data_IF_604627326189
#
_entry.id   IF_604627326189
#
_cell.length_a   1.000
_cell.length_b   1.000
_cell.length_c   1.000
_cell.angle_alpha   90.00
_cell.angle_beta   90.00
_cell.angle_gamma   90.00
#
_symmetry.space_group_name_H-M   'P 1'
#
loop_
_entity.id
_entity.type
_entity.pdbx_description
1 polymer ?
#
# COMPACT_ATOMS: atom_id res chain seq x y z
N UNK A 1 20.94 -11.40 12.55
CA UNK A 1 20.24 -11.24 13.29
C UNK A 1 19.40 -10.01 12.69
N UNK A 2 18.47 -10.42 11.65
CA UNK A 2 17.43 -9.04 11.80
C UNK A 2 16.40 -9.50 12.27
N UNK A 3 15.52 -8.59 13.05
CA UNK A 3 14.17 -8.89 13.30
C UNK A 3 12.61 -8.79 12.34
N UNK A 4 12.11 -10.29 11.97
CA UNK A 4 11.76 -10.12 11.36
C UNK A 4 10.09 -9.48 11.91
N UNK A 5 10.28 -8.24 12.62
CA UNK A 5 8.90 -7.89 13.52
C UNK A 5 7.77 -6.71 12.45
N UNK A 6 7.24 -7.18 11.41
CA UNK A 6 6.05 -6.42 10.90
C UNK A 6 5.42 -7.25 10.03
N UNK A 7 6.38 -8.18 9.11
CA UNK A 7 5.70 -8.68 7.48
C UNK A 7 4.63 -9.48 7.71
N UNK A 8 4.21 -9.53 9.15
CA UNK A 8 2.74 -10.90 9.03
C UNK A 8 1.03 -9.95 8.94
N UNK A 9 1.30 -8.83 9.11
CA UNK A 9 -0.09 -7.98 9.47
C UNK A 9 -0.47 -8.13 7.84
N UNK A 10 -1.68 -9.02 8.12
CA UNK A 10 -2.37 -8.84 6.61
C UNK A 10 -3.62 -7.84 6.74
N UNK A 11 -3.42 -6.90 5.77
CA UNK A 11 -4.28 -5.88 5.38
C UNK A 11 -5.74 -6.60 4.80
N UNK A 12 -6.74 -6.16 4.95
CA UNK A 12 -7.82 -6.93 3.90
C UNK A 12 -7.62 -5.75 2.52
N UNK A 13 -8.25 -6.09 1.31
CA UNK A 13 -8.08 -5.21 0.30
C UNK A 13 -8.82 -3.62 0.20
N UNK A 14 -10.15 -3.97 1.14
CA UNK A 14 -10.81 -2.77 1.44
C UNK A 14 -10.18 -1.79 2.69
N UNK A 15 -9.30 -1.85 3.64
CA UNK A 15 -8.72 -1.24 4.32
C UNK A 15 -7.42 -1.28 3.81
N UNK A 16 -6.67 -1.87 2.90
CA UNK A 16 -5.73 -1.37 2.45
C UNK A 16 -6.07 -0.09 1.09
N UNK A 17 -7.36 -0.27 0.48
CA UNK A 17 -7.62 0.97 -0.61
C UNK A 17 -7.54 1.97 0.60
N UNK A 18 -8.28 2.15 1.49
CA UNK A 18 -8.82 3.63 2.14
C UNK A 18 -7.18 3.94 2.95
N UNK A 19 -6.62 2.99 3.49
CA UNK A 19 -5.10 3.81 3.66
C UNK A 19 -3.82 4.18 2.29
N UNK A 20 -4.46 3.58 1.28
CA UNK A 20 -4.03 3.73 -0.06
C UNK A 20 -4.09 5.06 0.03
N UNK A 21 -5.60 5.64 -0.22
CA UNK A 21 -5.90 7.02 -1.00
C UNK A 21 -5.60 7.63 0.08
N UNK A 22 -5.62 7.89 1.12
CA UNK A 22 -4.69 8.76 2.58
C UNK A 22 -3.76 8.91 2.17
N UNK A 23 -2.59 7.65 1.77
CA UNK A 23 -1.12 7.87 1.68
C UNK A 23 -0.71 8.50 0.52
N UNK A 24 -1.74 8.37 -0.69
CA UNK A 24 -1.74 9.01 -2.10
C UNK A 24 -2.55 10.20 -2.02
N UNK A 25 -3.04 10.71 -1.05
CA UNK A 25 -3.51 11.49 -1.02
C UNK A 25 -2.29 13.46 -1.41
N UNK A 26 -1.11 12.96 -0.90
CA UNK A 26 -0.07 14.18 -1.53
C UNK A 26 0.53 14.10 -3.11
N UNK A 27 0.10 13.19 -3.74
CA UNK A 27 0.36 13.16 -5.27
C UNK A 27 -0.70 13.67 -6.53
N UNK A 28 -1.93 14.12 -5.42
CA UNK A 28 -3.29 14.81 -6.39
C UNK A 28 -3.98 13.96 -6.93
N UNK A 29 -5.08 13.80 -7.34
CA UNK A 29 -6.43 12.81 -7.30
C UNK A 29 -5.87 12.42 -9.02
N UNK A 30 -5.09 12.74 -10.15
CA UNK A 30 -4.72 11.95 -11.50
C UNK A 30 -3.41 10.83 -10.93
N UNK A 31 -2.89 11.22 -10.24
CA UNK A 31 -1.57 10.22 -9.81
C UNK A 31 -2.26 9.55 -8.50
N UNK A 32 -2.80 9.24 -8.02
CA UNK A 32 -3.83 8.81 -7.11
C UNK A 32 -4.68 8.21 -7.77
N UNK A 33 -5.10 8.15 -8.99
CA UNK A 33 -6.10 6.91 -10.01
C UNK A 33 -5.15 5.86 -10.40
N UNK A 34 -3.96 6.98 -11.30
CA UNK A 34 -2.61 5.82 -11.62
C UNK A 34 -2.06 5.23 -10.84
N UNK A 35 -1.72 5.34 -9.91
CA UNK A 35 -1.37 4.33 -9.12
C UNK A 35 -2.28 3.20 -8.04
N UNK A 36 -3.69 3.70 -8.16
CA UNK A 36 -4.47 2.93 -7.95
C UNK A 36 -4.89 1.74 -8.88
N UNK A 37 -5.20 1.98 -10.29
CA UNK A 37 -5.31 1.29 -11.52
C UNK A 37 -4.05 0.78 -11.72
N UNK A 38 -2.83 1.05 -11.26
CA UNK A 38 -1.79 -0.05 -11.45
C UNK A 38 -1.49 -0.97 -10.81
N UNK A 39 -1.81 -0.44 -9.20
CA UNK A 39 -1.67 -1.91 -7.99
C UNK A 39 -2.87 -2.71 -8.35
N UNK A 40 -3.83 -2.96 -9.22
CA UNK A 40 -4.81 -3.61 -9.42
C UNK A 40 -4.57 -4.39 -10.63
N UNK A 41 -4.01 -3.74 -11.67
CA UNK A 41 -3.04 -4.87 -12.82
C UNK A 41 -1.65 -5.53 -12.00
N UNK A 42 -1.30 -5.11 -11.37
CA UNK A 42 -0.58 -6.14 -10.67
C UNK A 42 -0.87 -7.15 -9.60
N UNK A 43 -1.96 -6.82 -9.40
CA UNK A 43 -2.88 -8.37 -8.64
C UNK A 43 -3.50 -7.42 -7.09
N UNK A 44 -3.28 -6.77 -7.14
CA UNK A 44 -4.08 -5.86 -5.88
C UNK A 44 -5.29 -5.50 -6.04
N UNK A 45 -6.11 -6.79 -4.76
CA UNK A 45 -7.54 -5.86 -5.12
C UNK A 45 -8.17 -5.40 -3.98
N UNK A 46 -9.01 -4.43 -4.13
CA UNK A 46 -9.78 -3.40 -3.00
C UNK A 46 -11.14 -4.22 -2.84
N UNK A 47 -10.74 -5.35 -2.64
CA UNK A 47 -12.34 -6.42 -1.71
C UNK A 47 -11.55 -6.62 -0.06
N UNK A 48 -12.81 -7.23 -0.03
CA UNK A 48 -12.46 -7.29 2.12
C UNK A 48 -12.29 -8.94 1.99
N UNK A 49 -12.34 -9.55 0.88
CA UNK A 49 -11.77 -11.23 0.77
C UNK A 49 -10.53 -11.12 0.46
N UNK A 50 -9.77 -10.23 -0.56
CA UNK A 50 -8.21 -10.43 -0.45
C UNK A 50 -7.27 -9.73 0.77
N UNK A 51 -6.82 -10.26 0.63
CA UNK A 51 -5.66 -10.18 1.83
C UNK A 51 -4.35 -9.99 1.15
N UNK A 52 -3.33 -8.73 1.62
CA UNK A 52 -1.91 -8.35 1.32
C UNK A 52 -1.15 -7.74 2.23
N UNK A 53 -0.07 -8.52 2.69
CA UNK A 53 0.91 -7.91 3.15
C UNK A 53 1.71 -6.79 3.12
N UNK A 54 2.54 -5.48 3.49
CA UNK A 54 3.16 -4.31 3.72
C UNK A 54 3.92 -4.73 2.71
N UNK A 55 4.75 -5.97 2.42
CA UNK A 55 5.98 -6.05 1.28
C UNK A 55 5.13 -6.54 -0.20
N UNK A 56 3.96 -7.25 -0.11
CA UNK A 56 3.14 -7.34 -1.64
C UNK A 56 3.08 -5.72 -1.80
N UNK A 57 2.59 -5.26 -1.15
CA UNK A 57 1.84 -3.90 -1.45
C UNK A 57 3.20 -3.22 -1.86
N UNK A 58 4.15 -3.11 -1.26
CA UNK A 58 5.66 -2.22 -1.75
C UNK A 58 5.98 -3.00 -3.12
N UNK A 59 6.05 -3.84 -3.02
CA UNK A 59 6.57 -4.64 -4.55
C UNK A 59 5.56 -4.14 -5.77
N UNK A 60 3.99 -4.09 -5.53
CA UNK A 60 3.33 -3.32 -6.33
C UNK A 60 3.58 -1.88 -6.63
N UNK A 61 3.64 -1.45 -5.70
CA UNK A 61 4.43 -0.09 -5.64
C UNK A 61 5.63 0.38 -6.10
N UNK A 62 6.44 -0.69 -6.38
CA UNK A 62 7.97 -0.87 -7.45
C UNK A 62 7.40 0.64 -8.40
N UNK A 63 6.74 0.36 -8.66
CA UNK A 63 6.40 1.87 -10.16
C UNK A 63 6.94 2.71 -9.77
N UNK A 64 6.38 3.56 -8.58
CA UNK A 64 6.94 4.77 -7.89
C UNK A 64 8.59 4.66 -7.41
N UNK A 65 9.37 3.46 -8.17
CA UNK A 65 11.19 3.81 -7.73
C UNK A 65 10.71 3.30 -6.32
N UNK A 66 12.31 2.76 -5.27
CA UNK A 66 12.30 2.51 -4.66
C UNK A 66 12.36 3.91 -3.26
N UNK A 67 12.63 4.78 -3.53
CA UNK A 67 12.13 5.88 -2.52
C UNK A 67 10.22 6.30 -2.43
N UNK A 68 10.02 6.38 -3.82
CA UNK A 68 8.50 6.60 -3.36
C UNK A 68 7.72 5.73 -3.26
N UNK A 69 7.51 4.27 -3.24
CA UNK A 69 7.57 3.11 -2.79
C UNK A 69 7.49 3.27 -0.65
N UNK A 70 8.62 3.66 -0.92
CA UNK A 70 9.04 3.55 0.89
C UNK A 70 8.67 4.58 1.27
N UNK A 71 7.90 6.04 0.76
CA UNK A 71 7.16 7.07 1.18
C UNK A 71 5.96 6.76 1.29
N UNK A 72 5.06 5.68 0.76
CA UNK A 72 3.58 5.43 0.64
C UNK A 72 3.91 4.14 1.41
N UNK A 73 4.48 3.74 1.61
CA UNK A 73 4.51 2.34 2.76
C UNK A 73 4.34 2.78 4.21
N UNK A 74 5.56 4.19 4.03
CA UNK A 74 5.67 4.40 5.29
C UNK A 74 4.39 5.41 5.99
N UNK A 75 3.65 5.54 5.04
CA UNK A 75 2.69 6.37 5.17
C UNK A 75 1.41 5.39 5.55
N UNK A 76 1.38 4.12 5.10
CA UNK A 76 0.26 2.81 4.84
C UNK A 76 0.33 2.32 6.80
N UNK A 77 1.78 2.20 6.75
CA UNK A 77 2.39 1.83 8.40
C UNK A 77 1.81 3.12 9.49
N UNK A 78 2.36 3.89 9.16
CA UNK A 78 1.98 5.29 10.19
C UNK A 78 0.12 5.38 10.64
N UNK A 79 -0.45 4.79 9.46
CA UNK A 79 -1.68 5.07 9.53
C UNK A 79 -2.83 3.90 9.88
N UNK A 80 -1.48 2.56 9.91
CA UNK A 80 -2.19 1.38 10.52
C UNK A 80 -2.03 1.31 11.80
N UNK A 81 -0.91 2.04 12.33
CA UNK A 81 -0.65 2.00 14.16
C UNK A 81 -2.00 3.56 14.78
N UNK A 82 -2.28 3.80 13.38
CA UNK A 82 -3.38 5.03 14.37
C UNK A 82 -4.52 4.61 14.17
N UNK A 83 -5.28 3.69 13.57
CA UNK A 83 -6.83 3.30 13.34
C UNK A 83 -7.12 1.71 13.69
#
# INVERSE_FOLDING_TARGET
MPDRGDNSVQISGDRLKALLEKALAVFGDPGKEYIMEDLVRHGIKFDSRSHYTLAQVQDALSILGEDGAALVIGRVRRELERA
#
